data_IF_132833777183
#
_entry.id   IF_132833777183
#
_cell.length_a   1.000
_cell.length_b   1.000
_cell.length_c   1.000
_cell.angle_alpha   90.00
_cell.angle_beta   90.00
_cell.angle_gamma   90.00
#
_symmetry.space_group_name_H-M   'P 1'
#
loop_
_entity.id
_entity.type
_entity.pdbx_description
1 polymer ?
#
# COMPACT_ATOMS: atom_id res chain seq x y z
N UNK A 1 20.35 13.25 -61.79
CA UNK A 1 20.34 13.46 -60.26
C UNK A 1 18.93 12.64 -59.90
N UNK A 2 19.38 12.02 -59.34
CA UNK A 2 18.90 10.75 -58.44
C UNK A 2 18.09 11.15 -57.02
N UNK A 3 17.12 11.29 -56.80
CA UNK A 3 16.50 12.07 -55.52
C UNK A 3 15.97 10.86 -54.62
N UNK A 4 17.21 10.56 -53.69
CA UNK A 4 16.86 9.65 -52.52
C UNK A 4 15.55 9.63 -51.72
N UNK A 5 14.63 9.28 -51.85
CA UNK A 5 13.82 9.68 -50.96
C UNK A 5 14.05 8.63 -49.35
N UNK A 6 14.57 9.51 -48.54
CA UNK A 6 14.65 9.01 -47.26
C UNK A 6 12.95 8.52 -46.60
N UNK A 7 13.03 7.22 -46.61
CA UNK A 7 11.86 6.76 -45.49
C UNK A 7 11.92 7.39 -43.99
N UNK A 8 11.27 7.95 -44.09
CA UNK A 8 11.14 8.84 -41.95
C UNK A 8 10.56 7.45 -41.52
N UNK A 9 10.81 6.18 -40.87
CA UNK A 9 10.59 5.56 -40.09
C UNK A 9 9.74 6.37 -39.04
N UNK A 10 8.60 6.78 -39.18
CA UNK A 10 7.55 7.21 -37.66
C UNK A 10 7.89 6.07 -37.04
N UNK A 11 8.85 6.01 -35.93
CA UNK A 11 9.19 5.66 -34.77
C UNK A 11 7.62 5.73 -34.07
N UNK A 12 6.99 4.53 -34.24
CA UNK A 12 5.04 5.06 -33.12
C UNK A 12 6.05 5.11 -31.92
N UNK A 13 5.95 5.85 -31.02
CA UNK A 13 6.37 5.94 -29.69
C UNK A 13 4.94 5.23 -29.12
N UNK A 14 4.69 4.47 -28.73
CA UNK A 14 3.76 3.41 -28.14
C UNK A 14 3.74 4.02 -26.72
N UNK A 15 3.33 5.45 -26.28
CA UNK A 15 3.15 5.20 -25.27
C UNK A 15 2.66 4.27 -24.61
N UNK A 16 3.11 3.36 -23.41
CA UNK A 16 2.92 1.78 -22.76
C UNK A 16 2.21 2.32 -21.79
N UNK A 17 0.54 2.65 -21.75
CA UNK A 17 -0.16 2.87 -20.46
C UNK A 17 0.68 2.14 -19.30
N UNK A 18 1.00 2.82 -18.63
CA UNK A 18 1.61 2.10 -17.58
C UNK A 18 0.90 1.60 -16.43
N UNK A 19 -0.43 0.90 -17.21
CA UNK A 19 -1.25 0.70 -16.03
C UNK A 19 -1.09 -0.57 -15.37
N UNK A 20 -0.28 -0.81 -14.01
CA UNK A 20 0.09 -1.69 -13.46
C UNK A 20 -0.73 -3.12 -13.42
N UNK A 21 -0.10 -4.17 -13.65
CA UNK A 21 -0.59 -5.32 -14.19
C UNK A 21 -1.53 -5.80 -12.39
N UNK A 22 -2.24 -6.64 -12.81
CA UNK A 22 -2.61 -7.86 -11.55
C UNK A 22 -1.95 -8.22 -10.81
N UNK A 23 -0.55 -8.54 -11.00
CA UNK A 23 0.24 -8.99 -10.25
C UNK A 23 1.57 -7.79 -9.55
N UNK A 24 1.04 -6.43 -10.44
CA UNK A 24 1.98 -5.89 -9.83
C UNK A 24 0.86 -5.16 -8.53
N UNK A 25 -0.25 -4.58 -8.73
CA UNK A 25 -1.27 -4.66 -7.52
C UNK A 25 -1.37 -5.94 -6.19
N UNK A 26 -1.15 -6.85 -6.94
CA UNK A 26 -0.86 -8.11 -5.36
C UNK A 26 -0.03 -7.43 -4.60
N UNK A 27 1.06 -7.98 -5.82
CA UNK A 27 2.15 -7.21 -4.39
C UNK A 27 2.21 -6.05 -3.92
N UNK A 28 1.22 -5.11 -4.12
CA UNK A 28 1.39 -4.08 -3.64
C UNK A 28 0.30 -3.94 -2.57
N UNK A 29 -0.55 -4.58 -2.44
CA UNK A 29 -1.79 -5.40 -1.90
C UNK A 29 -0.98 -5.92 0.12
N UNK A 30 -0.01 -7.18 -1.29
CA UNK A 30 0.40 -7.92 -0.08
C UNK A 30 1.25 -7.05 0.94
N UNK A 31 1.84 -6.28 0.53
CA UNK A 31 3.04 -4.98 1.04
C UNK A 31 2.44 -4.34 1.87
N UNK A 32 1.10 -3.98 1.66
CA UNK A 32 0.08 -2.65 2.42
C UNK A 32 -0.06 -3.44 3.76
N UNK A 33 -1.05 -5.28 3.24
CA UNK A 33 -1.46 -5.83 4.32
C UNK A 33 0.10 -5.76 5.80
N UNK A 34 0.78 -6.24 4.76
CA UNK A 34 1.81 -6.30 5.47
C UNK A 34 2.06 -5.43 6.71
N UNK A 35 2.12 -3.64 6.13
CA UNK A 35 2.30 -3.03 6.79
C UNK A 35 1.04 -2.89 8.04
N UNK A 36 0.46 -3.38 7.88
CA UNK A 36 -0.40 -3.33 8.08
C UNK A 36 -0.77 -3.67 9.40
N UNK A 37 -0.74 -5.28 9.49
CA UNK A 37 -0.15 -6.19 10.17
C UNK A 37 1.06 -5.83 11.60
N UNK A 38 1.92 -5.11 10.96
CA UNK A 38 2.83 -4.64 11.90
C UNK A 38 3.28 -3.71 12.64
N UNK A 39 1.91 -2.54 11.80
CA UNK A 39 1.48 -1.15 12.97
C UNK A 39 0.48 -1.63 14.00
N UNK A 40 -0.42 -3.15 13.22
CA UNK A 40 -1.61 -2.61 14.12
C UNK A 40 -2.17 -4.48 14.11
N UNK A 41 -1.02 -4.94 15.01
CA UNK A 41 -1.28 -6.58 15.32
C UNK A 41 -2.44 -7.23 15.96
N UNK A 42 -3.15 -6.08 16.67
CA UNK A 42 -4.15 -6.26 17.59
C UNK A 42 -4.97 -4.68 17.79
N UNK A 43 -6.30 -5.04 18.29
CA UNK A 43 -7.16 -3.71 18.80
C UNK A 43 -6.75 -3.09 19.94
N UNK A 44 -5.42 -2.96 20.94
CA UNK A 44 -5.09 -2.54 21.48
C UNK A 44 -4.05 -1.78 20.76
N UNK A 45 -2.88 -2.31 19.96
CA UNK A 45 -2.19 -1.46 18.97
C UNK A 45 -2.33 -0.15 18.03
N UNK A 46 -3.71 -0.40 17.45
CA UNK A 46 -4.22 0.49 17.47
C UNK A 46 -5.16 1.05 17.57
N UNK A 47 -5.49 1.36 18.85
CA UNK A 47 -6.13 2.04 19.80
C UNK A 47 -5.16 3.32 20.09
N UNK A 48 -4.14 2.44 20.37
CA UNK A 48 -2.49 3.33 21.31
C UNK A 48 -2.30 3.92 20.39
N UNK A 49 -2.12 3.88 18.88
CA UNK A 49 -1.56 4.43 17.57
C UNK A 49 -2.74 5.78 17.22
N UNK A 50 -3.76 5.46 17.50
CA UNK A 50 -4.88 6.81 17.22
C UNK A 50 -4.45 7.36 18.15
N UNK A 51 -4.25 7.57 19.31
CA UNK A 51 -4.24 8.00 20.42
C UNK A 51 -2.71 8.97 20.71
N UNK A 52 -2.19 8.16 20.17
CA UNK A 52 -0.46 8.83 20.21
C UNK A 52 -0.46 10.05 18.92
N UNK A 53 -1.09 9.72 17.73
CA UNK A 53 -1.44 10.34 16.83
C UNK A 53 -2.27 11.34 17.12
N UNK A 54 -2.99 11.98 17.62
CA UNK A 54 -3.95 12.77 17.92
C UNK A 54 -3.00 13.87 18.24
N UNK A 55 -2.00 14.11 19.22
CA UNK A 55 -1.11 14.22 19.36
C UNK A 55 -0.28 14.92 18.10
N UNK A 56 -0.12 14.40 17.12
CA UNK A 56 1.51 14.52 16.05
C UNK A 56 1.06 15.26 15.07
N UNK A 57 -0.10 14.98 14.75
CA UNK A 57 -0.55 16.00 13.17
C UNK A 57 -1.44 17.21 13.00
N UNK A 58 -1.27 18.07 14.51
CA UNK A 58 -2.35 19.00 14.64
C UNK A 58 -1.55 20.66 13.17
N UNK A 59 -1.01 19.97 12.66
CA UNK A 59 -0.56 20.99 11.58
C UNK A 59 -0.97 21.29 10.12
N UNK A 60 -1.86 19.89 9.78
CA UNK A 60 -2.64 20.42 8.33
C UNK A 60 -3.77 18.63 9.07
N UNK A 61 -5.42 19.57 8.77
CA UNK A 61 -6.52 18.64 8.58
C UNK A 61 -6.77 17.60 7.66
N UNK A 62 -6.12 17.98 6.79
CA UNK A 62 -6.08 16.88 5.25
C UNK A 62 -5.00 15.96 5.65
N UNK A 63 -3.84 16.12 5.90
CA UNK A 63 -2.84 15.36 6.14
C UNK A 63 -3.78 14.03 7.45
N UNK A 64 -3.82 14.90 8.44
CA UNK A 64 -4.63 13.77 9.81
C UNK A 64 -5.82 13.39 9.03
N UNK A 65 -6.56 13.73 8.24
CA UNK A 65 -7.57 12.80 7.65
C UNK A 65 -7.34 11.69 7.11
N UNK A 66 -6.14 12.17 5.66
CA UNK A 66 -5.52 10.77 5.04
C UNK A 66 -5.33 9.78 5.82
N UNK A 67 -3.84 9.82 6.64
CA UNK A 67 -3.55 9.22 8.11
C UNK A 67 -4.40 8.31 8.43
N UNK A 68 -5.67 8.98 9.53
CA UNK A 68 -6.77 8.20 10.25
C UNK A 68 -7.57 7.37 8.98
N UNK A 69 -7.90 7.65 7.80
CA UNK A 69 -8.37 6.99 6.42
C UNK A 69 -7.69 5.80 6.55
N UNK A 70 -6.43 5.74 6.40
CA UNK A 70 -5.30 4.83 5.74
C UNK A 70 -5.23 3.48 7.19
N UNK A 71 -5.38 4.37 8.20
CA UNK A 71 -4.65 3.39 9.62
C UNK A 71 -6.51 2.38 9.21
N UNK A 72 -7.49 3.24 9.47
CA UNK A 72 -8.85 2.51 9.25
C UNK A 72 -8.90 1.69 8.49
N UNK A 73 -8.06 1.89 7.23
CA UNK A 73 -8.22 0.86 5.66
C UNK A 73 -7.04 -0.30 6.17
N UNK A 74 -6.15 -0.17 7.03
CA UNK A 74 -5.44 -0.87 7.35
C UNK A 74 -5.34 -2.25 8.33
N UNK A 75 -6.75 -1.27 9.14
CA UNK A 75 -6.72 -2.48 10.38
C UNK A 75 -8.58 -3.22 9.80
N UNK A 76 -8.97 -2.67 9.07
CA UNK A 76 -10.17 -3.59 8.09
C UNK A 76 -9.52 -4.47 7.39
N UNK A 77 -8.44 -4.04 6.72
CA UNK A 77 -8.28 -5.10 5.71
C UNK A 77 -7.51 -6.17 6.85
N UNK A 78 -7.04 -6.07 7.43
CA UNK A 78 -6.44 -7.28 8.22
C UNK A 78 -7.45 -7.98 9.02
N UNK A 79 -8.32 -7.63 9.41
CA UNK A 79 -9.37 -8.14 10.29
C UNK A 79 -10.43 -8.78 9.16
N UNK A 80 -10.55 -8.18 8.27
CA UNK A 80 -11.02 -9.33 6.60
C UNK A 80 -10.71 -10.42 6.69
N UNK A 81 -9.12 -10.46 6.52
CA UNK A 81 -8.11 -11.53 6.20
C UNK A 81 -7.83 -12.39 7.21
N UNK A 82 -8.10 -12.18 8.24
CA UNK A 82 -7.59 -12.98 9.59
C UNK A 82 -8.72 -13.21 10.44
N UNK A 83 -8.88 -14.82 10.65
CA UNK A 83 -10.26 -14.88 11.76
C UNK A 83 -9.94 -14.51 13.20
N UNK A 84 -8.93 -14.70 13.73
CA UNK A 84 -8.13 -14.39 15.21
C UNK A 84 -7.12 -13.07 15.30
N UNK A 85 -7.18 -12.91 16.81
CA UNK A 85 -5.62 -11.98 16.91
C UNK A 85 -4.48 -13.21 16.87
N UNK A 86 -4.47 -14.00 17.35
CA UNK A 86 -3.71 -15.39 17.51
C UNK A 86 -3.20 -15.30 16.16
N UNK A 87 -4.00 -15.62 15.19
CA UNK A 87 -3.67 -15.78 13.48
C UNK A 87 -3.03 -14.15 12.83
N UNK A 88 -3.03 -12.90 13.15
CA UNK A 88 -2.30 -11.61 13.12
C UNK A 88 -1.10 -11.93 13.23
N UNK A 89 -0.77 -12.44 14.97
CA UNK A 89 0.53 -12.87 15.63
C UNK A 89 1.44 -13.79 15.19
N UNK A 90 0.90 -14.32 14.90
CA UNK A 90 1.66 -15.95 14.40
C UNK A 90 2.31 -15.51 12.53
N UNK A 91 1.73 -14.79 12.04
CA UNK A 91 1.92 -14.57 10.49
C UNK A 91 2.94 -13.40 11.02
N UNK A 92 2.65 -12.55 11.90
CA UNK A 92 3.79 -10.92 12.27
C UNK A 92 5.23 -12.32 12.27
N UNK A 93 5.21 -13.32 13.53
CA UNK A 93 5.98 -13.44 13.92
C UNK A 93 6.81 -14.73 12.99
N UNK A 94 6.33 -15.22 12.18
CA UNK A 94 6.58 -16.08 10.78
C UNK A 94 7.84 -15.13 9.80
N UNK A 95 6.80 -13.93 9.90
CA UNK A 95 7.71 -12.74 8.74
C UNK A 95 9.18 -12.28 9.68
N UNK A 96 8.81 -11.13 10.47
CA UNK A 96 9.70 -11.24 11.55
C UNK A 96 11.17 -12.27 11.65
N UNK A 97 10.91 -13.21 11.62
CA UNK A 97 11.63 -14.63 11.96
C UNK A 97 12.02 -15.09 10.48
N UNK A 98 11.27 -14.76 9.45
CA UNK A 98 11.83 -15.92 8.18
C UNK A 98 12.90 -14.56 7.20
#
# INVERSE_FOLDING_TARGET
MSTTTQNIDQQSTEIKSSIPTWQDIEKAILVILRAAIENFPNEEAYNQTMEDHEGYYKKDPRIQKAIKTYYILCYTIVKDTFATEEEIEEELDSWINS
#
